data_IF_465663023944
#
_entry.id   IF_465663023944
#
_cell.length_a   1.000
_cell.length_b   1.000
_cell.length_c   1.000
_cell.angle_alpha   90.00
_cell.angle_beta   90.00
_cell.angle_gamma   90.00
#
_symmetry.space_group_name_H-M   'P 1'
#
loop_
_entity.id
_entity.type
_entity.pdbx_description
1 polymer ?
#
# COMPACT_ATOMS: atom_id res chain seq x y z
N UNK A 1 5.46 -8.38 -11.01
CA UNK A 1 4.28 -7.51 -11.48
C UNK A 1 3.39 -6.56 -10.61
N UNK A 2 3.71 -5.02 -10.84
CA UNK A 2 3.12 -4.02 -10.33
C UNK A 2 1.77 -3.93 -10.92
N UNK A 3 0.66 -3.77 -10.00
CA UNK A 3 -0.97 -2.95 -10.16
C UNK A 3 -1.10 -1.88 -9.16
N UNK A 4 -1.65 -1.01 -10.59
CA UNK A 4 -1.63 0.57 -9.93
C UNK A 4 -3.07 0.72 -10.43
N UNK A 5 -4.01 1.47 -9.82
CA UNK A 5 -5.49 1.85 -10.08
C UNK A 5 -4.79 3.46 -10.82
N UNK A 6 -5.32 3.95 -11.56
CA UNK A 6 -5.47 4.81 -12.61
C UNK A 6 -5.16 5.93 -12.26
N UNK A 7 -5.48 6.97 -11.00
CA UNK A 7 -5.01 7.86 -9.78
C UNK A 7 -4.03 8.04 -8.93
N UNK A 8 -3.38 6.27 -8.96
CA UNK A 8 -2.52 6.53 -8.30
C UNK A 8 -0.99 7.12 -8.70
N UNK A 9 -0.52 8.36 -8.04
CA UNK A 9 0.86 8.86 -8.22
C UNK A 9 1.60 7.93 -7.35
N UNK A 10 2.89 7.69 -8.02
CA UNK A 10 3.90 7.07 -7.17
C UNK A 10 4.96 7.98 -6.68
N UNK A 11 5.61 7.78 -5.80
CA UNK A 11 6.71 8.67 -5.37
C UNK A 11 8.11 7.90 -6.09
N UNK A 12 9.28 9.32 -6.53
CA UNK A 12 10.56 8.54 -7.19
C UNK A 12 10.75 7.31 -5.74
N UNK A 13 11.25 6.39 -6.34
CA UNK A 13 12.03 5.50 -5.12
C UNK A 13 10.91 4.57 -4.63
N UNK A 14 9.72 4.63 -4.71
CA UNK A 14 8.63 3.87 -4.46
C UNK A 14 8.66 1.99 -4.97
N UNK A 15 9.62 1.95 -6.01
CA UNK A 15 9.26 0.58 -6.32
C UNK A 15 10.65 -0.39 -6.02
N UNK A 16 11.81 0.50 -5.93
CA UNK A 16 12.92 0.35 -5.21
C UNK A 16 13.03 -0.06 -3.51
N UNK A 17 11.92 0.49 -3.10
CA UNK A 17 11.44 0.70 -1.29
C UNK A 17 10.44 -0.72 -1.13
N UNK A 18 9.88 -1.09 -2.17
CA UNK A 18 9.19 -2.44 -1.84
C UNK A 18 9.50 -3.73 -2.54
N UNK A 19 10.62 -3.62 -3.19
CA UNK A 19 11.17 -4.45 -4.07
C UNK A 19 12.32 -5.45 -3.02
N UNK A 20 12.92 -4.34 -1.95
CA UNK A 20 13.33 -5.29 -0.78
C UNK A 20 12.92 -6.78 -0.14
N UNK A 21 11.44 -5.98 -0.16
CA UNK A 21 10.49 -6.67 1.05
C UNK A 21 10.85 -8.75 0.28
N UNK A 22 11.22 -8.39 -0.92
CA UNK A 22 11.15 -10.28 -1.95
C UNK A 22 12.32 -10.83 -1.57
N UNK A 23 13.67 -10.28 -1.37
CA UNK A 23 14.31 -10.76 -0.73
C UNK A 23 14.05 -11.98 0.56
N UNK A 24 12.70 -11.75 0.82
CA UNK A 24 11.96 -13.09 1.71
C UNK A 24 11.41 -13.72 0.93
N UNK A 25 11.68 -14.97 0.46
CA UNK A 25 10.93 -16.11 -0.89
C UNK A 25 9.87 -16.19 -0.12
N UNK A 26 9.16 -16.38 1.41
CA UNK A 26 8.02 -16.43 1.60
C UNK A 26 7.08 -15.33 0.91
N UNK A 27 7.98 -14.31 0.57
CA UNK A 27 7.11 -12.55 0.43
C UNK A 27 6.41 -13.52 -1.12
N UNK A 28 5.04 -12.91 -1.25
CA UNK A 28 4.68 -13.12 -2.61
C UNK A 28 3.81 -11.87 -2.90
N UNK A 29 3.63 -11.04 -2.34
CA UNK A 29 3.13 -9.56 -2.51
C UNK A 29 3.42 -8.54 -1.50
N UNK A 30 3.48 -7.23 -1.36
CA UNK A 30 3.83 -6.20 -1.02
C UNK A 30 3.17 -4.99 -1.44
N UNK A 31 2.80 -4.07 -1.12
CA UNK A 31 1.57 -2.94 -1.16
C UNK A 31 2.60 -1.62 -0.19
N UNK A 32 2.52 -0.39 -0.63
CA UNK A 32 3.20 0.68 0.48
C UNK A 32 1.69 0.81 0.97
N UNK A 33 2.29 2.26 1.99
CA UNK A 33 0.93 2.97 2.51
C UNK A 33 0.56 3.71 1.35
N UNK A 34 -0.45 3.76 1.82
CA UNK A 34 -1.24 4.88 0.68
C UNK A 34 -1.71 6.42 1.08
N UNK A 35 -1.46 7.33 0.82
CA UNK A 35 -1.88 8.26 1.38
C UNK A 35 -2.60 9.45 0.70
N UNK A 36 -2.95 10.16 0.69
CA UNK A 36 -4.07 10.91 -0.18
C UNK A 36 -3.40 12.17 -0.64
N UNK A 37 -2.76 12.55 -2.50
CA UNK A 37 -2.08 13.07 -2.87
C UNK A 37 -2.28 14.70 -2.94
N UNK A 38 -3.38 15.00 -2.12
CA UNK A 38 -3.86 16.74 -2.02
C UNK A 38 -3.92 16.50 -0.37
N UNK A 39 -3.41 17.59 0.27
CA UNK A 39 -3.82 17.99 1.01
C UNK A 39 -5.16 19.13 1.38
N UNK A 40 -6.26 18.83 1.56
CA UNK A 40 -7.34 19.86 1.40
C UNK A 40 -8.18 20.28 2.91
N UNK A 41 -8.59 21.57 3.54
CA UNK A 41 -8.67 21.83 4.96
C UNK A 41 -10.90 21.69 4.28
N UNK A 42 -10.92 21.03 3.63
CA UNK A 42 -12.65 20.43 3.77
C UNK A 42 -12.63 19.20 4.54
N UNK A 43 -13.69 19.70 5.38
CA UNK A 43 -14.04 18.42 6.17
C UNK A 43 -14.15 16.91 6.36
N UNK A 44 -14.09 16.76 4.33
CA UNK A 44 -13.89 15.22 3.92
C UNK A 44 -12.36 14.95 4.49
N UNK A 45 -11.55 15.61 3.77
CA UNK A 45 -9.65 15.38 3.58
C UNK A 45 -9.61 15.51 5.26
N UNK A 46 -9.90 16.64 5.90
CA UNK A 46 -9.34 16.35 7.53
C UNK A 46 -9.78 14.78 8.33
N UNK A 47 -11.04 14.66 7.45
CA UNK A 47 -11.66 13.07 8.45
C UNK A 47 -10.72 11.97 7.56
N UNK A 48 -10.75 11.81 6.32
CA UNK A 48 -9.20 11.08 5.93
C UNK A 48 -7.84 10.91 6.24
N UNK A 49 -7.39 11.84 6.56
CA UNK A 49 -6.20 12.05 7.12
C UNK A 49 -6.10 11.72 8.36
N UNK A 50 -7.09 11.26 9.27
CA UNK A 50 -7.37 10.41 10.69
C UNK A 50 -7.59 8.50 10.41
N UNK A 51 -9.01 8.78 9.57
CA UNK A 51 -9.69 7.59 9.42
C UNK A 51 -9.68 6.75 7.65
N UNK A 52 -8.82 7.43 7.12
CA UNK A 52 -8.67 6.98 5.73
C UNK A 52 -8.51 4.85 5.89
N UNK A 53 -9.45 4.45 4.69
CA UNK A 53 -9.55 2.71 4.63
C UNK A 53 -8.22 2.60 3.94
N UNK A 54 -7.45 3.38 3.55
CA UNK A 54 -6.37 2.75 2.28
C UNK A 54 -5.25 3.17 3.10
N UNK A 55 -4.84 4.16 4.33
CA UNK A 55 -3.89 4.09 5.29
C UNK A 55 -3.83 3.59 6.54
N UNK A 56 -2.97 2.68 6.02
CA UNK A 56 -3.06 1.28 7.20
C UNK A 56 -1.57 1.86 8.43
N UNK A 57 -0.77 2.72 8.27
CA UNK A 57 -0.51 3.36 9.49
C UNK A 57 1.17 3.58 8.94
N UNK A 58 2.12 3.87 9.51
CA UNK A 58 3.32 4.18 8.70
C UNK A 58 4.49 2.93 9.27
N UNK A 59 4.02 2.19 10.00
CA UNK A 59 4.97 0.98 9.81
C UNK A 59 4.86 -0.46 9.07
N UNK A 60 5.89 -0.72 8.56
CA UNK A 60 5.72 -2.21 7.53
C UNK A 60 5.24 -3.40 9.02
N UNK A 61 3.88 -3.63 7.98
CA UNK A 61 3.93 -5.10 8.87
C UNK A 61 3.00 -6.29 7.90
N UNK A 62 3.03 -7.41 8.32
CA UNK A 62 2.50 -8.87 7.67
C UNK A 62 0.83 -8.21 7.45
N UNK A 63 0.35 -8.81 6.84
CA UNK A 63 -1.21 -9.01 6.47
C UNK A 63 -2.15 -10.33 7.04
N UNK A 64 -2.02 -9.61 8.35
CA UNK A 64 -2.94 -11.02 8.95
C UNK A 64 -4.13 -10.62 9.62
N UNK A 65 -5.09 -11.53 9.01
CA UNK A 65 -6.90 -11.32 9.97
C UNK A 65 -6.45 -10.49 11.71
N UNK A 66 -7.27 -9.42 12.17
CA UNK A 66 -7.37 -9.32 12.80
C UNK A 66 -5.88 -8.49 13.18
N UNK A 67 -4.89 -8.28 12.91
CA UNK A 67 -3.78 -7.99 12.87
C UNK A 67 -3.90 -5.67 12.71
N UNK A 68 -2.72 -5.56 12.73
CA UNK A 68 -2.39 -4.02 12.49
C UNK A 68 -2.68 -3.40 11.04
N UNK A 69 -2.43 -4.45 10.13
CA UNK A 69 -2.65 -4.37 9.01
C UNK A 69 -3.24 -5.52 8.65
N UNK A 70 -4.47 -5.60 8.20
CA UNK A 70 -5.66 -6.83 8.56
C UNK A 70 -5.81 -6.76 7.06
N UNK A 71 -5.68 -6.07 5.96
CA UNK A 71 -5.78 -6.37 4.81
C UNK A 71 -5.13 -5.78 3.23
N UNK A 72 -5.27 -5.74 2.37
CA UNK A 72 -4.18 -4.63 1.79
C UNK A 72 -4.77 -3.88 0.65
N UNK A 73 -5.02 -2.42 0.29
CA UNK A 73 -5.90 -2.16 -0.23
C UNK A 73 -5.49 -2.39 -1.52
N UNK A 74 -5.81 -2.52 -2.60
CA UNK A 74 -5.24 -2.67 -4.29
C UNK A 74 -5.09 -1.31 -4.84
N UNK A 75 -4.77 -0.23 -4.33
CA UNK A 75 -4.81 0.89 -4.69
C UNK A 75 -2.69 0.80 -5.51
N UNK A 76 -2.42 0.26 -4.74
CA UNK A 76 -0.82 -0.34 -5.82
C UNK A 76 -1.04 -1.71 -4.61
N UNK A 77 -0.41 -2.40 -5.65
CA UNK A 77 0.31 -4.01 -5.38
C UNK A 77 1.60 -4.34 -6.13
N UNK A 78 2.73 -5.13 -5.68
CA UNK A 78 3.56 -5.59 -6.48
C UNK A 78 3.68 -6.86 -6.14
N UNK A 79 3.10 -8.20 -6.96
CA UNK A 79 3.59 -9.58 -6.46
C UNK A 79 4.45 -10.30 -7.50
N UNK A 80 4.75 -11.26 -6.82
CA UNK A 80 5.60 -12.43 -7.73
C UNK A 80 4.72 -12.44 -8.92
N UNK A 81 4.62 -12.76 -10.50
CA UNK A 81 4.35 -13.37 -11.43
C UNK A 81 3.94 -14.95 -10.96
N UNK A 82 4.77 -15.69 -10.16
CA UNK A 82 4.78 -16.87 -9.75
C UNK A 82 3.16 -17.09 -8.77
N UNK A 83 3.07 -15.91 -8.29
CA UNK A 83 1.54 -15.85 -7.18
C UNK A 83 0.79 -15.79 -8.22
N UNK A 84 1.07 -15.34 -9.32
CA UNK A 84 -0.42 -15.09 -9.96
C UNK A 84 -0.92 -16.26 -10.89
N UNK A 85 -2.44 -16.38 -11.07
CA UNK A 85 -2.73 -17.71 -11.73
C UNK A 85 -2.29 -17.85 -13.67
#
# INVERSE_FOLDING_TARGET
VAFLDSDVVPRKGWLEALLGHFCDPAVALVAPRIVALHQSDNGVARYEAVRSSLDLGLREAPVIPYGTVSYVPSAAIICRRSALI
#
